data_IF_286284379943
#
_entry.id   IF_286284379943
#
_cell.length_a   1.000
_cell.length_b   1.000
_cell.length_c   1.000
_cell.angle_alpha   90.00
_cell.angle_beta   90.00
_cell.angle_gamma   90.00
#
_symmetry.space_group_name_H-M   'P 1'
#
loop_
_entity.id
_entity.type
_entity.pdbx_description
1 polymer ?
#
# COMPACT_ATOMS: atom_id res chain seq x y z
N UNK A 1 40.27 -6.58 -12.11
CA UNK A 1 39.08 -7.04 -11.05
C UNK A 1 40.82 -7.51 -9.72
N UNK A 2 42.19 -7.75 -10.14
CA UNK A 2 43.72 -8.00 -9.33
C UNK A 2 44.19 -6.23 -8.57
N UNK A 3 43.77 -5.17 -9.43
CA UNK A 3 44.19 -4.40 -9.04
C UNK A 3 43.41 -3.73 -8.31
N UNK A 4 41.75 -3.69 -8.13
CA UNK A 4 40.94 -3.42 -7.06
C UNK A 4 41.07 -4.09 -5.64
N UNK A 5 40.90 -5.19 -5.70
CA UNK A 5 41.47 -6.19 -4.60
C UNK A 5 42.83 -5.97 -3.87
N UNK A 6 43.80 -5.36 -4.35
CA UNK A 6 45.06 -4.86 -3.76
C UNK A 6 45.28 -3.34 -3.30
N UNK A 7 44.33 -2.29 -3.57
CA UNK A 7 43.46 -1.28 -3.06
C UNK A 7 43.24 -1.70 -1.77
N UNK A 8 42.25 -2.42 -1.51
CA UNK A 8 41.45 -2.84 -0.20
C UNK A 8 42.27 -3.15 0.75
N UNK A 9 43.32 -4.21 0.63
CA UNK A 9 44.39 -4.54 0.76
C UNK A 9 45.51 -4.06 2.00
N UNK A 10 45.38 -2.77 1.06
CA UNK A 10 46.20 -1.29 1.46
C UNK A 10 46.17 -0.62 2.50
N UNK A 11 44.27 -0.62 2.49
CA UNK A 11 43.84 0.08 3.56
C UNK A 11 43.86 -0.39 4.59
N UNK A 12 43.69 -1.49 4.97
CA UNK A 12 43.75 -2.42 6.21
C UNK A 12 44.62 -2.21 7.47
N UNK A 13 45.90 -2.20 6.67
CA UNK A 13 47.53 -2.33 7.10
C UNK A 13 48.11 -0.94 8.33
N UNK A 14 47.62 -0.19 8.65
CA UNK A 14 47.74 1.19 8.81
C UNK A 14 47.38 1.54 10.42
N UNK A 15 46.44 0.67 11.29
CA UNK A 15 45.94 0.76 12.38
C UNK A 15 46.69 -0.20 13.51
N UNK A 16 47.46 0.83 14.69
CA UNK A 16 47.78 -0.15 15.32
C UNK A 16 46.78 -0.12 16.93
N UNK A 17 45.89 -1.26 16.46
CA UNK A 17 44.86 -1.49 17.66
C UNK A 17 44.50 -2.83 17.91
N UNK A 18 44.23 -3.55 18.59
CA UNK A 18 43.44 -5.17 18.79
C UNK A 18 42.11 -4.84 17.98
N UNK A 19 42.54 -5.74 16.98
CA UNK A 19 40.97 -6.45 16.23
C UNK A 19 40.05 -6.51 17.30
N UNK A 20 39.49 -6.14 17.78
CA UNK A 20 38.08 -6.87 18.59
C UNK A 20 37.78 -7.20 17.35
N UNK A 21 36.84 -8.36 16.82
CA UNK A 21 36.29 -8.99 15.84
C UNK A 21 35.37 -7.54 15.30
N UNK A 22 35.55 -6.76 14.15
CA UNK A 22 34.67 -6.03 13.87
C UNK A 22 33.21 -6.83 13.47
N UNK A 23 31.79 -6.81 14.18
CA UNK A 23 30.72 -6.91 13.98
C UNK A 23 30.88 -7.77 12.70
N UNK A 24 29.92 -8.62 12.32
CA UNK A 24 29.84 -9.27 11.36
C UNK A 24 28.48 -8.25 10.40
N UNK A 25 28.41 -7.68 10.58
CA UNK A 25 27.54 -6.27 10.53
C UNK A 25 28.14 -6.09 8.98
N UNK A 26 26.58 -6.09 8.00
CA UNK A 26 27.32 -5.43 6.56
C UNK A 26 26.82 -3.90 7.06
N UNK A 27 27.73 -2.94 5.61
CA UNK A 27 27.85 -1.78 5.59
C UNK A 27 27.08 -1.16 5.30
N UNK A 28 25.79 -2.13 4.75
CA UNK A 28 24.36 -1.49 4.44
C UNK A 28 23.28 -2.69 5.16
N UNK A 29 23.37 -2.94 6.45
CA UNK A 29 22.35 -3.93 7.02
C UNK A 29 21.57 -3.03 7.47
N UNK A 30 20.12 -3.96 7.02
CA UNK A 30 18.75 -2.61 6.87
C UNK A 30 18.14 -3.10 8.42
N UNK A 31 18.67 -3.56 9.38
CA UNK A 31 18.12 -3.65 10.51
C UNK A 31 18.97 -3.00 11.69
N UNK A 32 20.03 -2.21 11.30
CA UNK A 32 21.02 -1.16 11.73
C UNK A 32 19.85 0.26 12.50
N UNK A 33 19.58 0.76 13.49
CA UNK A 33 18.83 1.67 14.04
C UNK A 33 16.94 1.18 14.43
N UNK A 34 16.87 0.13 13.67
CA UNK A 34 15.87 -0.41 14.42
C UNK A 34 15.38 -1.15 15.56
N UNK A 35 14.85 -1.14 16.17
CA UNK A 35 13.87 -1.70 17.51
C UNK A 35 13.75 -3.36 17.09
N UNK A 36 13.84 -3.86 18.70
CA UNK A 36 13.16 -5.60 18.90
C UNK A 36 12.51 -6.24 17.96
N UNK A 37 11.31 -5.31 18.03
CA UNK A 37 9.99 -5.12 17.34
C UNK A 37 10.17 -5.32 15.64
N UNK A 38 11.06 -4.59 15.37
CA UNK A 38 10.69 -3.79 14.13
C UNK A 38 11.58 -5.20 13.38
N UNK A 39 13.19 -5.67 13.84
CA UNK A 39 14.20 -6.34 12.85
C UNK A 39 12.72 -7.97 12.89
N UNK A 40 12.03 -8.43 14.10
CA UNK A 40 11.08 -9.15 14.08
C UNK A 40 9.93 -8.87 12.70
N UNK A 41 9.35 -8.49 12.65
CA UNK A 41 8.64 -7.76 11.67
C UNK A 41 9.80 -7.85 10.23
N UNK A 42 10.89 -6.92 10.11
CA UNK A 42 11.80 -7.51 8.81
C UNK A 42 12.06 -8.53 8.84
N UNK A 43 12.02 -9.37 9.60
CA UNK A 43 12.61 -11.09 9.25
C UNK A 43 11.82 -11.58 8.89
N UNK A 44 10.13 -11.13 9.33
CA UNK A 44 9.00 -12.52 8.74
C UNK A 44 8.79 -11.97 7.22
N UNK A 45 9.05 -10.75 7.32
CA UNK A 45 8.24 -10.13 6.05
C UNK A 45 9.22 -10.39 5.10
N UNK A 46 10.45 -10.75 5.11
CA UNK A 46 11.66 -10.65 4.02
C UNK A 46 11.54 -12.47 3.86
N UNK A 47 11.15 -13.27 4.86
CA UNK A 47 11.30 -14.74 5.54
C UNK A 47 10.13 -15.00 3.80
N UNK A 48 8.69 -14.31 4.27
CA UNK A 48 7.74 -14.20 3.43
C UNK A 48 7.80 -13.91 2.01
N UNK A 49 8.53 -13.17 1.45
CA UNK A 49 8.92 -12.03 -0.04
C UNK A 49 9.81 -13.41 -0.27
N UNK A 50 10.71 -14.05 0.32
CA UNK A 50 11.30 -14.99 -0.29
C UNK A 50 10.98 -16.22 -0.77
N UNK A 51 9.60 -16.88 0.08
CA UNK A 51 9.24 -17.68 -0.13
C UNK A 51 8.12 -18.06 -1.24
N UNK A 52 7.20 -17.02 -1.10
CA UNK A 52 5.71 -16.56 -1.57
C UNK A 52 6.24 -15.91 -2.77
N UNK A 53 6.57 -14.63 -2.65
CA UNK A 53 6.57 -13.82 -3.97
C UNK A 53 7.42 -14.02 -5.19
N UNK A 54 8.73 -14.33 -4.46
CA UNK A 54 10.13 -13.78 -5.46
C UNK A 54 10.15 -15.42 -6.27
N UNK A 55 10.05 -16.31 -5.52
CA UNK A 55 9.84 -17.72 -6.97
C UNK A 55 8.66 -17.29 -8.39
N UNK A 56 7.99 -16.31 -7.93
CA UNK A 56 6.78 -16.44 -9.10
C UNK A 56 6.51 -15.01 -9.69
N UNK A 57 7.55 -13.85 -9.13
CA UNK A 57 7.49 -12.32 -9.94
C UNK A 57 7.96 -12.64 -10.98
N UNK A 58 8.74 -13.20 -11.75
CA UNK A 58 8.67 -13.30 -12.74
C UNK A 58 7.76 -13.61 -14.02
N UNK A 59 7.15 -14.66 -13.32
CA UNK A 59 6.02 -15.34 -13.97
C UNK A 59 4.84 -14.03 -13.55
N UNK A 60 3.97 -13.86 -12.65
CA UNK A 60 3.63 -12.44 -12.55
C UNK A 60 3.50 -11.66 -13.50
N UNK A 61 4.79 -10.98 -13.69
CA UNK A 61 4.93 -10.31 -14.61
C UNK A 61 5.27 -10.24 -15.60
N UNK A 62 5.48 -11.45 -16.67
CA UNK A 62 5.26 -11.94 -17.77
C UNK A 62 3.64 -12.13 -18.49
N UNK A 63 3.06 -12.38 -17.76
CA UNK A 63 1.45 -13.09 -17.40
C UNK A 63 0.71 -11.88 -17.09
N UNK A 64 1.03 -10.98 -16.46
CA UNK A 64 0.34 -9.99 -16.11
C UNK A 64 -0.88 -10.51 -15.02
N UNK A 65 -0.40 -11.09 -13.88
CA UNK A 65 -1.45 -12.52 -13.12
C UNK A 65 -1.35 -11.34 -11.63
N UNK A 66 -2.15 -11.08 -11.39
CA UNK A 66 -3.00 -10.80 -10.21
C UNK A 66 -2.70 -11.55 -9.18
N UNK A 67 -1.65 -11.52 -8.03
CA UNK A 67 -2.05 -12.88 -7.16
C UNK A 67 -2.39 -12.69 -5.96
N UNK A 68 -3.79 -12.82 -6.02
CA UNK A 68 -4.80 -12.57 -5.52
C UNK A 68 -4.75 -13.70 -3.76
N UNK A 69 -4.06 -14.97 -4.37
CA UNK A 69 -3.91 -15.83 -3.12
C UNK A 69 -3.10 -15.65 -2.56
N UNK A 70 -1.76 -14.86 -2.85
CA UNK A 70 -0.40 -14.48 -2.04
C UNK A 70 -0.76 -13.61 -1.33
N UNK A 71 -1.49 -12.33 -1.66
CA UNK A 71 -2.18 -11.36 -0.95
C UNK A 71 -2.96 -11.67 0.38
N UNK A 72 -3.35 -12.76 -0.15
CA UNK A 72 -4.44 -13.29 1.07
C UNK A 72 -3.69 -13.74 2.26
N UNK A 73 -2.56 -14.39 2.13
CA UNK A 73 -1.17 -15.03 2.36
C UNK A 73 -0.54 -13.96 3.32
N UNK A 74 -0.49 -12.81 2.56
CA UNK A 74 0.14 -11.73 3.24
C UNK A 74 -1.08 -11.28 4.74
N UNK A 75 -2.09 -11.37 4.22
CA UNK A 75 -3.19 -10.28 5.22
C UNK A 75 -2.90 -11.71 6.51
N UNK A 76 -2.66 -13.19 6.28
CA UNK A 76 -2.63 -13.89 7.51
C UNK A 76 -1.61 -13.85 8.28
N UNK A 77 -0.69 -13.04 7.37
CA UNK A 77 0.32 -11.84 8.45
C UNK A 77 0.23 -10.64 9.37
N UNK A 78 -0.85 -10.01 8.83
CA UNK A 78 -1.51 -8.74 9.24
C UNK A 78 -0.89 -7.51 8.53
N UNK A 79 -0.43 -8.10 7.01
CA UNK A 79 -0.09 -7.24 5.73
C UNK A 79 -1.12 -6.79 5.21
N UNK A 80 -2.35 -7.09 5.57
CA UNK A 80 -3.52 -6.30 4.95
C UNK A 80 -3.89 -5.18 5.46
N UNK A 81 -3.99 -4.71 6.84
CA UNK A 81 -4.45 -3.50 7.40
C UNK A 81 -3.27 -2.99 8.36
N UNK A 82 -1.73 -2.73 7.82
CA UNK A 82 -0.24 -2.92 8.55
C UNK A 82 -0.83 -1.80 9.91
N UNK A 83 -1.74 -0.10 9.20
CA UNK A 83 -1.42 0.65 10.21
C UNK A 83 -3.09 1.29 9.84
N UNK A 84 -3.82 0.42 10.09
CA UNK A 84 -5.43 0.13 10.59
C UNK A 84 -5.26 -0.08 11.71
N UNK A 85 -6.49 0.18 12.87
CA UNK A 85 -6.90 0.01 14.13
C UNK A 85 -7.48 -1.24 14.55
N UNK A 86 -6.69 -1.98 15.85
CA UNK A 86 -7.18 -3.24 15.83
C UNK A 86 -8.53 -3.40 16.01
N UNK A 87 -9.75 -2.81 16.28
CA UNK A 87 -10.95 -2.88 16.67
C UNK A 87 -11.50 -3.56 15.31
N UNK A 88 -10.81 -3.33 14.16
CA UNK A 88 -11.45 -3.96 13.12
C UNK A 88 -10.30 -4.80 12.16
N UNK A 89 -9.85 -5.24 13.01
CA UNK A 89 -9.07 -6.43 11.99
C UNK A 89 -7.39 -5.81 11.57
N UNK A 90 -6.71 -4.49 11.68
CA UNK A 90 -5.77 -4.20 11.66
C UNK A 90 -4.53 -4.32 12.73
N UNK A 91 -3.93 -4.21 12.32
CA UNK A 91 -2.49 -4.89 13.36
C UNK A 91 -1.63 -3.68 13.77
N UNK A 92 -2.40 -2.45 13.43
CA UNK A 92 -2.18 -1.27 14.71
C UNK A 92 -0.64 -0.57 14.69
N UNK A 93 -0.23 -1.03 13.30
CA UNK A 93 1.69 -0.50 13.64
C UNK A 93 1.40 0.81 13.53
N UNK A 94 2.86 1.29 13.59
CA UNK A 94 3.51 2.90 13.70
C UNK A 94 3.74 2.92 11.59
N UNK A 95 3.92 4.02 11.56
CA UNK A 95 4.60 4.13 9.77
C UNK A 95 5.83 3.74 9.78
N UNK A 96 6.81 3.64 10.61
CA UNK A 96 7.87 2.78 10.51
C UNK A 96 8.01 1.66 10.53
N UNK A 97 7.39 0.89 11.47
CA UNK A 97 7.31 -0.49 11.14
C UNK A 97 6.56 -0.95 9.85
N UNK A 98 5.78 -0.25 9.49
CA UNK A 98 4.82 -0.12 7.99
C UNK A 98 5.88 -0.17 7.15
N UNK A 99 6.75 0.83 6.90
CA UNK A 99 7.62 1.00 6.28
C UNK A 99 8.89 -0.12 6.20
N UNK A 100 9.44 -0.36 7.43
CA UNK A 100 9.98 -1.67 7.45
C UNK A 100 9.68 -2.83 6.58
N UNK A 101 8.00 -2.97 6.80
CA UNK A 101 7.80 -4.18 6.04
C UNK A 101 7.35 -4.17 4.84
N UNK A 102 6.98 -3.15 4.30
CA UNK A 102 7.18 -2.82 2.52
C UNK A 102 8.14 -3.08 1.81
N UNK A 103 9.55 -2.21 2.66
CA UNK A 103 10.75 -2.54 1.92
C UNK A 103 11.06 -4.31 2.01
N UNK A 104 10.78 -4.98 3.16
CA UNK A 104 10.75 -6.57 3.38
C UNK A 104 11.08 -7.05 2.01
N UNK A 105 9.31 -7.02 1.76
CA UNK A 105 8.28 -7.35 1.14
C UNK A 105 8.52 -7.17 -0.43
N UNK A 106 9.38 -5.86 -0.93
CA UNK A 106 9.33 -5.11 -1.73
C UNK A 106 10.63 -6.19 -3.00
N UNK A 107 11.91 -6.82 -1.45
CA UNK A 107 12.91 -7.98 -2.18
C UNK A 107 12.22 -9.26 -2.73
N UNK A 108 10.95 -9.27 -2.66
CA UNK A 108 10.24 -10.48 -3.56
C UNK A 108 9.32 -10.32 -4.75
N UNK A 109 8.62 -8.86 -4.86
CA UNK A 109 8.06 -8.62 -6.04
C UNK A 109 7.57 -6.72 -5.34
N UNK A 110 8.32 -6.10 -6.21
CA UNK A 110 7.90 -4.99 -6.04
C UNK A 110 6.43 -4.37 -6.90
N UNK A 111 5.80 -4.53 -7.73
CA UNK A 111 4.99 -4.48 -7.97
C UNK A 111 3.78 -5.07 -6.92
N UNK A 112 3.49 -6.36 -6.55
CA UNK A 112 3.06 -6.30 -5.64
C UNK A 112 2.40 -5.71 -4.13
N UNK A 113 4.11 -5.92 -3.80
CA UNK A 113 4.11 -4.81 -2.88
C UNK A 113 3.82 -3.41 -2.86
N UNK A 114 3.78 -2.90 -4.31
CA UNK A 114 2.87 -1.66 -4.28
C UNK A 114 1.75 -1.88 -4.14
N UNK A 115 0.58 -2.93 -4.74
CA UNK A 115 -0.48 -2.87 -4.60
C UNK A 115 -0.51 -2.84 -3.15
N UNK A 116 -0.27 -4.13 -2.62
CA UNK A 116 -0.49 -4.42 -0.82
C UNK A 116 -0.36 -2.81 -0.16
N UNK A 117 0.53 -1.86 -0.83
CA UNK A 117 0.92 -0.48 0.15
C UNK A 117 -0.83 0.53 -0.31
N UNK A 118 -1.08 0.64 -1.83
CA UNK A 118 -2.11 1.03 -2.14
C UNK A 118 -3.37 0.18 -1.34
N UNK A 119 -3.48 -0.73 -0.75
CA UNK A 119 -5.11 -1.52 -0.47
C UNK A 119 -4.71 -0.75 0.87
N UNK A 120 -3.89 -1.16 1.75
CA UNK A 120 -3.53 -0.30 3.25
C UNK A 120 -3.82 1.17 3.06
N UNK A 121 -3.66 1.87 2.02
CA UNK A 121 -4.11 3.54 1.91
C UNK A 121 -5.62 3.18 1.53
N UNK A 122 -6.37 2.61 0.93
CA UNK A 122 -7.40 2.64 0.86
C UNK A 122 -8.34 2.01 2.42
N UNK A 123 -7.76 1.00 2.69
CA UNK A 123 -8.25 0.68 4.01
C UNK A 123 -8.14 1.58 5.56
N UNK A 124 -6.90 2.39 5.80
CA UNK A 124 -6.54 2.86 6.21
C UNK A 124 -7.66 4.83 5.83
N UNK A 125 -8.18 5.11 4.45
CA UNK A 125 -9.03 5.88 4.86
C UNK A 125 -10.34 6.15 5.35
N UNK A 126 -10.46 4.54 5.05
CA UNK A 126 -11.85 4.38 5.69
C UNK A 126 -11.86 4.25 7.40
N UNK A 127 -10.77 3.99 8.05
CA UNK A 127 -10.41 3.49 9.06
C UNK A 127 -10.40 5.33 10.37
N UNK A 128 -9.70 6.01 8.78
CA UNK A 128 -9.65 7.25 9.44
C UNK A 128 -10.64 8.33 9.40
N UNK A 129 -11.51 8.50 8.02
CA UNK A 129 -12.68 9.17 7.79
C UNK A 129 -13.78 8.45 7.59
N UNK A 130 -14.02 7.38 7.43
CA UNK A 130 -15.46 6.56 7.16
C UNK A 130 -16.24 7.06 8.50
N UNK A 131 -17.56 6.49 8.05
CA UNK A 131 -18.43 6.29 9.50
C UNK A 131 -18.16 4.82 10.19
N UNK A 132 -18.41 4.76 11.96
CA UNK A 132 -18.14 3.24 12.52
C UNK A 132 -18.90 2.18 11.76
N UNK A 133 -20.02 2.52 10.59
CA UNK A 133 -21.01 2.00 9.73
C UNK A 133 -20.16 1.45 8.85
N UNK A 134 -19.26 2.11 8.41
CA UNK A 134 -18.58 1.62 6.80
C UNK A 134 -17.32 0.47 7.70
N UNK A 135 -16.75 1.66 8.75
CA UNK A 135 -15.47 0.65 9.16
C UNK A 135 -15.96 -0.86 9.55
N UNK A 136 -16.78 -1.12 10.38
CA UNK A 136 -17.55 -2.27 10.89
C UNK A 136 -17.70 -2.89 9.54
N UNK A 137 -18.43 -2.80 8.47
CA UNK A 137 -18.97 -3.01 7.69
C UNK A 137 -17.62 -3.73 6.71
N UNK A 138 -16.48 -2.77 6.30
CA UNK A 138 -15.68 -3.07 4.88
C UNK A 138 -14.23 -3.47 5.90
N UNK A 139 -14.04 -2.83 6.91
CA UNK A 139 -12.57 -3.05 7.51
C UNK A 139 -12.41 -4.40 7.79
N UNK A 140 -12.63 -5.42 8.27
CA UNK A 140 -12.71 -7.06 8.07
C UNK A 140 -12.01 -7.65 7.45
N UNK A 141 -12.87 -7.35 6.28
CA UNK A 141 -12.55 -8.34 5.23
C UNK A 141 -11.66 -7.60 4.12
N UNK A 142 -11.71 -6.36 4.18
CA UNK A 142 -10.52 -5.51 3.75
C UNK A 142 -8.68 -6.24 4.05
N UNK A 143 -8.99 -6.22 5.70
CA UNK A 143 -7.33 -6.18 6.13
C UNK A 143 -7.20 -7.83 6.11
N UNK A 144 -8.05 -8.45 5.67
CA UNK A 144 -8.00 -9.86 5.74
C UNK A 144 -8.14 -10.32 3.92
N UNK A 145 -7.88 -9.66 2.95
CA UNK A 145 -7.54 -9.08 1.67
C UNK A 145 -8.73 -10.17 1.08
N UNK A 146 -10.31 -10.65 1.81
CA UNK A 146 -11.04 -11.11 1.05
C UNK A 146 -11.52 -10.18 0.06
N UNK A 147 -12.14 -9.05 1.05
CA UNK A 147 -12.47 -7.83 0.07
C UNK A 147 -11.19 -6.81 -0.60
N UNK A 148 -10.34 -6.70 -1.62
CA UNK A 148 -9.76 -6.10 -2.37
C UNK A 148 -10.15 -4.68 -2.40
N UNK A 149 -9.55 -3.43 -2.40
CA UNK A 149 -9.69 -2.08 -2.74
C UNK A 149 -8.48 -1.62 -3.54
N UNK A 150 -9.11 -0.51 -4.12
CA UNK A 150 -8.81 0.18 -5.52
C UNK A 150 -8.60 2.10 -4.99
N UNK A 151 -7.59 2.82 -4.83
CA UNK A 151 -7.92 4.20 -5.19
C UNK A 151 -7.97 4.36 -6.21
N UNK A 152 -9.37 5.44 -6.62
CA UNK A 152 -9.47 6.07 -7.76
C UNK A 152 -9.37 7.76 -7.97
N UNK A 153 -7.93 8.30 -8.23
CA UNK A 153 -7.80 9.36 -8.18
C UNK A 153 -7.96 10.02 -9.70
N UNK A 154 -7.05 9.91 -10.43
CA UNK A 154 -6.29 9.87 -11.39
C UNK A 154 -7.31 9.81 -12.39
N UNK A 155 -7.55 10.64 -13.46
CA UNK A 155 -8.39 10.90 -14.64
C UNK A 155 -7.33 10.90 -15.88
N UNK A 156 -8.01 10.91 -17.28
CA UNK A 156 -7.66 10.85 -18.55
C UNK A 156 -6.48 12.11 -18.76
N UNK A 157 -7.06 13.38 -18.51
CA UNK A 157 -6.32 14.68 -18.63
C UNK A 157 -5.91 15.26 -16.68
N UNK A 158 -6.41 14.27 -15.87
CA UNK A 158 -5.66 15.00 -14.62
C UNK A 158 -5.13 13.79 -13.68
N UNK A 159 -3.80 13.67 -14.08
CA UNK A 159 -2.73 13.20 -13.08
C UNK A 159 -2.18 14.04 -12.48
N UNK A 160 -1.25 14.63 -12.25
CA UNK A 160 -0.59 15.85 -11.64
C UNK A 160 -1.20 16.90 -10.95
N UNK A 161 -2.00 17.43 -12.09
CA UNK A 161 -3.40 18.36 -11.37
C UNK A 161 -4.33 17.55 -10.69
N UNK A 162 -4.21 17.29 -9.78
CA UNK A 162 -5.71 15.95 -9.36
C UNK A 162 -6.47 16.40 -8.71
N UNK A 163 -6.16 17.62 -8.58
CA UNK A 163 -7.06 19.16 -7.86
C UNK A 163 -8.37 19.71 -8.52
N UNK A 164 -8.05 19.27 -9.90
CA UNK A 164 -9.20 19.65 -10.49
C UNK A 164 -9.74 19.03 -11.59
N UNK A 165 -10.13 17.25 -10.56
CA UNK A 165 -10.65 16.00 -11.23
C UNK A 165 -12.16 16.98 -11.88
N UNK A 166 -12.84 16.08 -12.57
CA UNK A 166 -14.05 16.39 -13.30
C UNK A 166 -14.75 15.03 -12.85
N UNK A 167 -14.71 14.33 -12.43
CA UNK A 167 -15.79 12.97 -11.83
C UNK A 167 -16.36 13.49 -10.80
N UNK A 168 -17.87 13.68 -11.03
CA UNK A 168 -18.87 14.43 -9.78
C UNK A 168 -19.47 13.41 -9.57
N UNK A 169 -20.07 13.80 -8.12
CA UNK A 169 -21.51 13.18 -7.63
C UNK A 169 -21.89 14.18 -7.36
N UNK A 170 -23.25 14.17 -7.52
CA UNK A 170 -24.46 14.71 -7.72
C UNK A 170 -25.23 14.04 -6.97
N UNK A 171 -25.53 15.34 -5.64
CA UNK A 171 -26.40 14.56 -4.60
C UNK A 171 -28.19 13.95 -5.25
N UNK A 172 -28.73 13.09 -5.18
CA UNK A 172 -29.96 12.65 -5.90
C UNK A 172 -30.94 12.01 -4.42
N UNK A 173 -31.84 12.92 -4.08
CA UNK A 173 -32.54 12.12 -2.50
C UNK A 173 -31.90 11.59 -1.31
N UNK A 174 -31.70 10.61 -1.13
CA UNK A 174 -30.69 9.90 -0.45
C UNK A 174 -29.25 9.34 -0.85
N UNK A 175 -28.98 9.03 -2.03
CA UNK A 175 -27.60 8.84 -3.17
C UNK A 175 -27.47 9.95 -3.48
N UNK A 176 -25.72 9.47 -3.80
CA UNK A 176 -25.27 10.08 -5.36
C UNK A 176 -25.49 9.55 -6.47
N UNK A 177 -25.24 10.58 -7.52
CA UNK A 177 -24.97 10.16 -9.10
C UNK A 177 -23.72 10.24 -9.38
N UNK A 178 -22.74 9.35 -9.32
CA UNK A 178 -21.71 9.40 -9.95
C UNK A 178 -21.41 9.55 -11.60
N UNK A 179 -20.45 10.74 -11.68
CA UNK A 179 -20.33 10.68 -13.25
C UNK A 179 -19.05 11.55 -13.85
N UNK A 180 -18.30 10.46 -14.50
CA UNK A 180 -16.64 10.39 -14.52
C UNK A 180 -15.85 9.65 -15.22
N UNK A 181 -14.79 9.33 -15.77
CA UNK A 181 -13.77 8.59 -15.81
C UNK A 181 -12.47 8.56 -15.32
N UNK A 182 -12.05 7.04 -14.47
CA UNK A 182 -11.28 7.22 -13.74
C UNK A 182 -9.80 6.89 -14.18
N UNK A 183 -8.64 6.81 -14.49
CA UNK A 183 -7.27 6.18 -15.25
C UNK A 183 -6.60 5.75 -14.28
N UNK A 184 -5.51 4.38 -14.94
CA UNK A 184 -4.97 4.06 -14.48
C UNK A 184 -4.50 3.68 -12.55
N UNK A 185 -5.82 3.08 -12.72
CA UNK A 185 -6.19 2.50 -11.26
C UNK A 185 -5.77 1.32 -11.24
N UNK A 186 -4.97 1.18 -9.84
CA UNK A 186 -4.51 -0.47 -9.74
C UNK A 186 -5.44 -1.56 -8.92
N UNK A 187 -5.42 -2.51 -10.03
CA UNK A 187 -6.21 -3.46 -9.19
C UNK A 187 -7.99 -3.51 -9.72
N UNK A 188 -7.98 -2.18 -10.88
CA UNK A 188 -9.42 -2.11 -11.20
C UNK A 188 -9.24 -3.30 -12.35
N UNK A 189 -10.59 -3.82 -11.78
CA UNK A 189 -10.85 -5.13 -12.89
C UNK A 189 -11.18 -6.28 -11.93
N UNK A 190 -10.53 -6.24 -10.58
CA UNK A 190 -10.01 -7.51 -9.73
C UNK A 190 -10.45 -7.04 -8.56
N UNK A 191 -10.50 -5.71 -8.15
CA UNK A 191 -10.46 -5.32 -6.62
C UNK A 191 -11.95 -5.53 -6.71
N UNK A 192 -13.22 -5.38 -5.45
CA UNK A 192 -14.27 -5.21 -5.04
C UNK A 192 -14.61 -3.92 -4.44
N UNK A 193 -13.75 -3.11 -3.67
CA UNK A 193 -14.21 -1.77 -3.11
C UNK A 193 -13.14 -0.69 -3.71
N UNK A 194 -14.10 0.18 -3.95
CA UNK A 194 -13.32 1.61 -4.83
C UNK A 194 -13.50 2.55 -3.92
N UNK A 195 -12.18 3.24 -3.71
CA UNK A 195 -12.58 4.48 -2.68
C UNK A 195 -12.31 5.61 -4.15
N UNK A 196 -13.23 6.21 -3.99
CA UNK A 196 -13.56 6.67 -5.59
C UNK A 196 -13.21 8.24 -5.15
N UNK A 197 -12.04 9.15 -5.77
CA UNK A 197 -12.09 11.05 -5.18
C UNK A 197 -13.45 11.42 -6.76
N UNK A 198 -14.36 12.00 -5.64
CA UNK A 198 -14.92 13.30 -7.10
C UNK A 198 -15.66 14.40 -6.25
N UNK A 199 -16.15 15.01 -7.46
CA UNK A 199 -16.39 16.33 -7.03
C UNK A 199 -17.81 17.08 -6.72
N UNK A 200 -18.12 16.96 -5.35
CA UNK A 200 -19.38 17.49 -5.16
C UNK A 200 -20.30 18.80 -5.48
N UNK A 201 -19.61 19.94 -5.21
CA UNK A 201 -19.07 21.39 -5.40
C UNK A 201 -19.22 22.21 -6.87
N UNK A 202 -19.40 23.15 -6.74
CA UNK A 202 -19.12 24.28 -8.24
C UNK A 202 -17.74 23.88 -8.26
N UNK A 203 -17.26 24.45 -9.66
CA UNK A 203 -15.30 24.32 -9.78
C UNK A 203 -15.33 25.62 -9.24
N UNK A 204 -15.53 26.66 -9.05
CA UNK A 204 -15.11 28.13 -8.84
C UNK A 204 -15.17 28.46 -7.11
N UNK A 205 -15.76 27.78 -6.20
CA UNK A 205 -15.61 27.54 -4.56
C UNK A 205 -13.99 27.43 -4.29
N UNK A 206 -13.14 28.10 -4.58
CA UNK A 206 -12.19 28.47 -3.77
C UNK A 206 -11.26 27.19 -3.46
N UNK A 207 -9.56 27.41 -3.58
CA UNK A 207 -8.56 26.28 -3.43
C UNK A 207 -8.56 26.24 -1.90
N UNK A 208 -9.35 26.38 -0.65
CA UNK A 208 -8.88 26.66 0.12
C UNK A 208 -10.09 25.43 1.05
N UNK A 209 -11.07 25.17 0.46
CA UNK A 209 -11.81 24.29 1.08
C UNK A 209 -11.38 22.90 -0.18
N UNK A 210 -11.26 22.42 0.38
CA UNK A 210 -10.89 20.62 -0.13
C UNK A 210 -12.07 20.27 -0.42
N UNK A 211 -12.21 20.03 -2.53
CA UNK A 211 -13.98 20.58 -2.75
C UNK A 211 -14.03 18.88 -2.10
N UNK A 212 -14.91 19.17 -1.43
CA UNK A 212 -15.26 17.65 -0.46
C UNK A 212 -15.56 16.47 -1.13
N UNK A 213 -14.48 16.15 -0.98
CA UNK A 213 -13.77 14.64 -1.68
C UNK A 213 -14.59 13.58 -1.35
N UNK A 214 -15.71 13.36 -1.37
CA UNK A 214 -16.59 12.51 -0.91
C UNK A 214 -15.75 11.01 -0.96
N UNK A 215 -15.26 10.35 -0.23
CA UNK A 215 -14.61 8.51 -0.34
C UNK A 215 -15.95 7.70 -0.28
N UNK A 216 -16.55 7.63 -1.32
CA UNK A 216 -17.23 6.80 -1.99
C UNK A 216 -16.67 5.09 -2.40
N UNK A 217 -17.35 4.48 -1.30
CA UNK A 217 -17.12 3.34 -0.80
C UNK A 217 -17.89 2.71 -2.66
N UNK A 218 -17.72 1.93 -3.65
CA UNK A 218 -18.45 1.45 -4.55
C UNK A 218 -17.57 -0.29 -4.37
N UNK A 219 -18.73 -0.43 -4.03
CA UNK A 219 -18.37 -2.21 -4.24
C UNK A 219 -18.81 -2.92 -5.80
N UNK A 220 -18.37 -3.32 -6.33
CA UNK A 220 -18.53 -4.15 -7.82
C UNK A 220 -20.07 -4.36 -8.30
N UNK A 221 -20.49 -5.03 -7.43
CA UNK A 221 -21.73 -5.43 -7.62
C UNK A 221 -22.67 -3.94 -7.73
N UNK A 222 -22.56 -3.13 -8.09
CA UNK A 222 -23.56 -1.86 -8.24
C UNK A 222 -23.46 -1.50 -10.04
N UNK A 223 -24.32 -2.44 -10.53
CA UNK A 223 -24.57 -2.22 -11.67
C UNK A 223 -25.48 -0.54 -11.59
N UNK A 224 -25.19 0.11 -12.75
CA UNK A 224 -25.76 1.10 -12.94
C UNK A 224 -25.27 2.70 -12.42
N UNK A 225 -24.58 2.39 -11.48
CA UNK A 225 -24.57 3.62 -10.93
C UNK A 225 -24.46 4.40 -10.02
N UNK A 226 -25.98 3.70 -9.47
CA UNK A 226 -26.42 4.30 -7.82
C UNK A 226 -25.40 3.95 -6.94
N UNK A 227 -25.66 5.20 -6.30
CA UNK A 227 -24.22 4.78 -4.52
C UNK A 227 -25.61 5.02 -3.78
N UNK A 228 -26.34 3.84 -3.00
CA UNK A 228 -27.39 4.22 -1.73
C UNK A 228 -26.10 4.45 -0.50
#
# INVERSE_FOLDING_TARGET
MAAVLRQARRVCRGFPGGWRALSNASCLDPSEGLAEEQRQFQKVAVEFAAREMAPHMREWDEKEIFPVEVCRKAAELGFGGLYVREDVGGSGLSRLDSSVIFEALATGCVSTTAYISIHNMCAWMIDEFGSQELRSKYLPHICSMQLLASYCLTEPDYGSDAANLQTSAKRDGDHYVINGSKAFISGAGDTDVYIIMTRTGAKDDGLCSVPYVSCSVLCRHVHNGVML
#
